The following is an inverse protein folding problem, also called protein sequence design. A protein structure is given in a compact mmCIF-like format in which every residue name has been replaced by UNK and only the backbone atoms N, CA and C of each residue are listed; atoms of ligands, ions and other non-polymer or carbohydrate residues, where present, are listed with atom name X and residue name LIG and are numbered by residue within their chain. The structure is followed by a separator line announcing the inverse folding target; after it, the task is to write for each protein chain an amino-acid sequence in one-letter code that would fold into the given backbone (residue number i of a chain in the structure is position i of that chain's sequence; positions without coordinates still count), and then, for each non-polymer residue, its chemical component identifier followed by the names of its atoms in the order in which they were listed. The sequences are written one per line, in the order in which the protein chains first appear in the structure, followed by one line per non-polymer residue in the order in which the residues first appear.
data_IF_406280809792
#
_entry.id   IF_406280809792
#
_cell.length_a   1.000
_cell.length_b   1.000
_cell.length_c   1.000
_cell.angle_alpha   90.00
_cell.angle_beta   90.00
_cell.angle_gamma   90.00
#
_symmetry.space_group_name_H-M   'P 1'
#
loop_
_entity.id
_entity.type
_entity.pdbx_description
1 polymer ?
#
# COMPACT_ATOMS: atom_id res chain seq x y z
N UNK A 1 33.00 -17.92 -18.02
CA UNK A 1 31.67 -19.30 -17.98
C UNK A 1 30.75 -18.05 -17.15
N UNK A 2 31.00 -16.84 -16.62
CA UNK A 2 29.86 -16.24 -16.10
C UNK A 2 29.20 -15.16 -16.74
N UNK A 3 29.21 -15.03 -18.14
CA UNK A 3 28.63 -14.22 -19.12
C UNK A 3 26.98 -14.91 -19.72
N UNK A 4 27.30 -16.23 -19.92
CA UNK A 4 26.67 -17.11 -20.66
C UNK A 4 25.18 -17.21 -19.54
N UNK A 5 25.37 -16.90 -18.07
CA UNK A 5 24.04 -17.51 -17.68
C UNK A 5 22.86 -15.72 -17.49
N UNK A 6 24.19 -14.83 -17.91
CA UNK A 6 22.93 -13.50 -18.01
C UNK A 6 22.50 -13.55 -19.71
N UNK A 7 22.54 -13.94 -20.31
CA UNK A 7 21.80 -14.07 -21.34
C UNK A 7 20.96 -15.09 -21.42
N UNK A 8 20.67 -16.03 -20.93
CA UNK A 8 19.43 -16.94 -20.53
C UNK A 8 18.43 -16.08 -19.49
N UNK A 9 18.75 -15.47 -18.64
CA UNK A 9 17.54 -14.43 -18.15
C UNK A 9 17.46 -13.56 -18.84
N UNK A 10 17.72 -12.93 -20.09
CA UNK A 10 16.80 -11.87 -20.44
C UNK A 10 15.59 -12.50 -21.52
N UNK A 11 15.99 -13.96 -22.48
CA UNK A 11 14.92 -14.59 -22.82
C UNK A 11 13.87 -15.30 -21.88
N UNK A 12 14.05 -15.22 -20.63
CA UNK A 12 12.93 -16.07 -20.04
C UNK A 12 11.95 -14.80 -19.38
N UNK A 13 12.39 -13.76 -19.79
CA UNK A 13 11.46 -12.27 -19.15
C UNK A 13 10.33 -12.05 -20.30
N UNK A 14 10.36 -12.23 -21.83
CA UNK A 14 9.47 -12.06 -22.51
C UNK A 14 8.60 -12.61 -22.95
N UNK A 15 8.33 -13.76 -22.22
CA UNK A 15 6.86 -14.84 -22.76
C UNK A 15 5.90 -14.75 -21.50
N UNK A 16 5.99 -14.22 -20.49
CA UNK A 16 5.11 -14.12 -19.40
C UNK A 16 3.97 -12.74 -19.60
N UNK A 17 3.32 -12.88 -21.07
CA UNK A 17 2.56 -12.12 -21.08
C UNK A 17 0.89 -13.00 -21.21
N UNK A 18 0.23 -12.79 -20.46
CA UNK A 18 -0.97 -12.95 -20.09
C UNK A 18 -1.56 -14.12 -20.23
N UNK A 19 -1.72 -14.73 -18.30
CA UNK A 19 -2.42 -15.28 -18.01
C UNK A 19 -3.60 -14.48 -17.10
N UNK A 20 -4.74 -14.43 -18.32
CA UNK A 20 -5.88 -13.87 -17.78
C UNK A 20 -6.43 -14.44 -16.66
N UNK A 21 -5.89 -14.95 -15.61
CA UNK A 21 -6.79 -15.11 -14.41
C UNK A 21 -8.90 -14.66 -14.74
N UNK A 22 -9.22 -15.29 -15.03
CA UNK A 22 -11.02 -15.28 -14.47
C UNK A 22 -10.84 -15.80 -13.61
N UNK A 23 -11.25 -14.72 -12.01
CA UNK A 23 -11.50 -14.20 -10.92
C UNK A 23 -13.26 -14.44 -10.76
N UNK A 24 -13.43 -15.31 -10.11
CA UNK A 24 -14.69 -15.11 -9.59
C UNK A 24 -15.38 -13.76 -9.32
N UNK A 25 -15.62 -12.95 -10.13
CA UNK A 25 -16.25 -11.60 -9.18
C UNK A 25 -17.66 -11.66 -8.18
N UNK A 26 -17.33 -11.91 -7.24
CA UNK A 26 -18.56 -11.72 -6.52
C UNK A 26 -19.07 -10.02 -6.37
N UNK A 27 -20.30 -10.08 -7.69
CA UNK A 27 -21.05 -9.25 -7.73
C UNK A 27 -21.26 -8.53 -6.23
N UNK A 28 -21.13 -7.40 -5.95
CA UNK A 28 -21.62 -5.92 -4.91
C UNK A 28 -21.93 -5.46 -5.89
N UNK A 29 -23.14 -4.96 -5.90
CA UNK A 29 -23.64 -3.90 -6.45
C UNK A 29 -22.81 -2.53 -6.45
N UNK A 30 -22.66 -2.07 -7.63
CA UNK A 30 -21.96 -0.69 -7.39
C UNK A 30 -22.89 0.43 -7.42
N UNK A 31 -22.72 1.22 -6.07
CA UNK A 31 -23.50 2.17 -6.11
C UNK A 31 -23.10 3.29 -6.71
N UNK A 32 -23.67 4.21 -7.48
CA UNK A 32 -23.87 5.15 -8.13
C UNK A 32 -22.21 5.97 -7.72
N UNK A 33 -21.41 6.27 -8.63
CA UNK A 33 -20.04 6.81 -8.94
C UNK A 33 -18.99 6.28 -8.18
N UNK A 34 -18.80 5.58 -9.52
CA UNK A 34 -17.24 4.53 -9.16
C UNK A 34 -15.96 5.17 -8.51
N UNK A 35 -16.12 6.36 -7.90
CA UNK A 35 -14.57 6.90 -7.33
C UNK A 35 -14.87 6.26 -6.07
N UNK A 36 -13.91 5.96 -5.27
CA UNK A 36 -13.71 5.28 -3.94
C UNK A 36 -13.33 7.00 -3.14
N UNK A 37 -14.33 6.82 -1.89
CA UNK A 37 -14.15 8.23 -1.26
C UNK A 37 -13.19 7.97 0.10
N UNK A 38 -12.01 8.51 -0.14
CA UNK A 38 -11.26 7.75 0.60
C UNK A 38 -10.96 8.91 1.71
N UNK A 39 -11.59 9.74 1.54
CA UNK A 39 -11.37 11.44 2.41
C UNK A 39 -11.76 10.46 4.18
N UNK A 40 -11.17 10.85 5.05
CA UNK A 40 -11.04 10.66 6.20
C UNK A 40 -9.32 10.19 6.70
N UNK A 41 -9.77 9.33 7.91
CA UNK A 41 -8.68 8.55 8.22
C UNK A 41 -8.46 6.99 8.39
N UNK A 42 -7.56 6.13 8.25
CA UNK A 42 -7.53 5.10 7.87
C UNK A 42 -6.52 4.63 8.56
N UNK A 43 -6.43 3.52 9.60
CA UNK A 43 -5.58 2.43 10.31
C UNK A 43 -4.83 1.84 9.69
N UNK A 44 -3.35 1.22 9.61
CA UNK A 44 -3.11 -0.12 8.82
C UNK A 44 -4.15 -1.01 10.18
N UNK A 45 -4.09 -2.24 9.50
CA UNK A 45 -4.71 -3.18 10.30
C UNK A 45 -3.24 -4.64 10.16
N UNK A 46 -2.66 -4.50 9.07
CA UNK A 46 -2.31 -5.90 8.40
C UNK A 46 -1.07 -5.29 7.23
N UNK A 47 0.17 -5.53 7.21
CA UNK A 47 0.48 -5.56 6.35
C UNK A 47 1.45 -6.71 5.83
N UNK A 48 0.96 -7.29 4.60
CA UNK A 48 1.59 -8.87 4.13
C UNK A 48 2.94 -8.23 3.53
N UNK A 49 3.97 -8.76 3.49
CA UNK A 49 5.11 -8.17 2.93
C UNK A 49 5.69 -9.63 2.13
N UNK A 50 6.00 -10.00 1.07
CA UNK A 50 6.60 -11.18 0.49
C UNK A 50 7.85 -10.42 -0.59
N UNK A 51 8.95 -11.22 -0.65
CA UNK A 51 10.10 -10.83 -1.26
C UNK A 51 9.87 -11.28 -3.10
N UNK A 52 9.71 -10.19 -3.84
CA UNK A 52 8.83 -10.31 -5.43
C UNK A 52 10.27 -11.39 -5.99
N UNK A 53 9.63 -12.40 -6.34
CA UNK A 53 10.22 -13.37 -7.24
C UNK A 53 10.43 -14.89 -6.52
N UNK A 54 10.68 -14.88 -5.16
CA UNK A 54 10.54 -15.87 -4.35
C UNK A 54 9.03 -16.87 -4.12
N UNK A 55 9.43 -18.13 -3.68
CA UNK A 55 8.30 -18.91 -3.26
C UNK A 55 8.06 -19.15 -2.25
N UNK A 56 8.76 -18.23 -1.32
CA UNK A 56 8.51 -19.23 -0.04
C UNK A 56 8.77 -17.67 0.80
N UNK A 57 8.51 -17.19 2.66
CA UNK A 57 7.97 -16.22 2.88
C UNK A 57 7.42 -15.27 3.18
N UNK A 58 6.12 -15.26 3.13
CA UNK A 58 5.81 -13.76 3.35
C UNK A 58 5.43 -13.45 4.77
N UNK A 59 5.91 -12.71 5.23
CA UNK A 59 5.91 -12.07 6.55
C UNK A 59 4.48 -11.36 7.04
N UNK A 60 3.76 -11.65 7.86
CA UNK A 60 2.54 -10.64 8.17
C UNK A 60 2.47 -9.31 9.34
N UNK A 61 2.48 -8.50 9.30
CA UNK A 61 2.45 -7.55 10.17
C UNK A 61 1.24 -7.15 10.41
N UNK A 62 1.42 -7.63 11.86
CA UNK A 62 -0.10 -6.97 12.93
C UNK A 62 -0.39 -5.87 13.38
N UNK A 63 -0.93 -5.25 13.43
CA UNK A 63 -0.85 -3.81 13.89
C UNK A 63 -1.95 -3.85 15.05
N UNK A 64 -2.79 -4.51 14.65
CA UNK A 64 -3.93 -4.52 16.08
C UNK A 64 -3.55 -5.33 16.86
N UNK A 65 -3.04 -6.51 17.31
CA UNK A 65 -2.34 -7.20 18.07
C UNK A 65 -1.58 -7.46 18.73
N UNK A 66 -0.43 -6.05 18.06
CA UNK A 66 0.37 -5.40 18.56
C UNK A 66 0.44 -3.62 18.84
N UNK A 67 -0.46 -3.00 19.37
CA UNK A 67 -0.64 -2.00 19.73
C UNK A 67 1.07 -1.16 20.45
N UNK A 68 1.87 -2.17 20.81
CA UNK A 68 3.11 -1.05 21.03
C UNK A 68 3.89 -0.77 20.48
N UNK A 69 4.01 -1.81 19.00
CA UNK A 69 4.80 -1.09 17.71
C UNK A 69 4.37 -0.04 17.08
N UNK A 70 4.96 0.40 16.10
CA UNK A 70 4.88 1.40 15.31
C UNK A 70 3.39 1.54 14.58
N UNK A 71 2.04 2.14 14.93
CA UNK A 71 1.12 2.43 14.37
C UNK A 71 0.93 3.33 13.00
N UNK A 72 0.74 2.95 12.10
CA UNK A 72 0.24 3.66 10.45
C UNK A 72 -1.18 4.06 10.58
N UNK A 73 -1.01 5.34 10.50
CA UNK A 73 -1.96 6.35 9.64
C UNK A 73 -2.11 7.11 8.22
N UNK A 74 -2.96 6.78 7.76
CA UNK A 74 -3.30 7.86 6.61
C UNK A 74 -4.81 8.69 6.69
N UNK A 75 -4.76 9.87 6.85
CA UNK A 75 -5.26 11.01 6.48
C UNK A 75 -5.30 11.43 5.09
N UNK A 76 -6.31 11.44 4.29
CA UNK A 76 -6.88 11.30 3.36
C UNK A 76 -7.92 13.25 3.26
N UNK A 77 -7.92 14.52 2.76
CA UNK A 77 -8.27 15.28 2.75
C UNK A 77 -8.82 15.77 1.38
N UNK A 78 -10.08 16.76 1.61
CA UNK A 78 -11.30 16.90 0.35
C UNK A 78 -10.13 17.33 -0.59
N UNK A 79 -8.86 17.86 -0.24
CA UNK A 79 -8.03 19.12 -0.94
C UNK A 79 -7.39 18.35 -1.63
N UNK A 80 -7.14 16.73 -1.73
CA UNK A 80 -6.08 15.88 -2.34
C UNK A 80 -4.43 16.17 -2.16
N UNK A 81 -4.54 15.91 -0.79
CA UNK A 81 -3.67 15.68 0.11
C UNK A 81 -3.94 14.57 1.27
N UNK A 82 -3.20 13.41 1.16
CA UNK A 82 -2.70 12.96 1.97
C UNK A 82 -1.87 12.77 2.95
N UNK A 83 -1.46 12.49 3.99
CA UNK A 83 -0.77 12.88 5.53
C UNK A 83 -0.58 11.39 5.99
N UNK A 84 0.72 10.86 6.04
CA UNK A 84 1.25 9.44 6.22
C UNK A 84 1.33 10.14 7.66
N UNK A 85 0.81 9.12 9.19
CA UNK A 85 1.41 9.11 10.14
C UNK A 85 1.93 7.90 11.07
N UNK A 86 3.53 7.77 11.33
CA UNK A 86 3.85 6.72 12.09
C UNK A 86 3.90 7.24 13.51
N UNK A 87 3.54 6.65 14.05
CA UNK A 87 3.07 6.74 15.86
C UNK A 87 3.24 5.60 16.93
N UNK A 88 4.36 5.46 18.08
CA UNK A 88 4.65 4.88 18.90
C UNK A 88 4.37 4.88 19.76
N UNK A 89 3.57 4.63 20.97
CA UNK A 89 3.70 4.81 22.53
C UNK A 89 3.22 6.53 22.49
N UNK A 90 2.26 6.49 21.57
CA UNK A 90 1.54 7.80 21.80
C UNK A 90 2.66 9.07 21.41
N UNK A 91 3.32 8.98 21.07
CA UNK A 91 4.59 9.44 20.30
C UNK A 91 4.50 9.43 18.81
N UNK A 92 4.52 10.73 18.32
CA UNK A 92 4.61 11.25 16.68
C UNK A 92 6.38 11.44 16.31
N UNK A 93 6.25 9.46 15.32
CA UNK A 93 7.85 9.58 14.85
C UNK A 93 7.98 10.38 13.63
N UNK A 94 7.09 10.25 12.88
CA UNK A 94 7.15 11.20 11.10
C UNK A 94 5.25 11.56 10.78
N UNK A 95 5.74 11.98 10.13
CA UNK A 95 4.35 12.91 9.32
C UNK A 95 5.20 13.08 7.96
N UNK A 96 4.28 12.60 7.21
CA UNK A 96 4.95 12.80 5.42
C UNK A 96 3.59 13.43 4.99
N UNK A 97 3.54 14.20 3.76
CA UNK A 97 2.35 14.85 3.27
C UNK A 97 2.51 14.37 1.74
N UNK A 98 1.51 14.10 1.00
CA UNK A 98 1.40 13.59 -0.34
C UNK A 98 0.37 14.93 -1.12
N UNK A 99 0.35 15.25 -1.94
CA UNK A 99 -1.00 15.07 -2.93
C UNK A 99 -0.77 13.82 -3.69
N UNK A 100 -2.52 13.52 -3.65
CA UNK A 100 -3.08 12.42 -4.03
C UNK A 100 -4.08 12.62 -5.29
N UNK A 101 -4.01 11.38 -6.49
CA UNK A 101 -5.26 11.42 -7.05
C UNK A 101 -5.25 9.67 -7.65
N UNK A 102 -6.81 9.73 -7.46
CA UNK A 102 -7.66 8.47 -7.82
C UNK A 102 -7.72 8.11 -9.14
N UNK A 103 -7.70 7.15 -9.79
CA UNK A 103 -7.77 6.63 -11.56
C UNK A 103 -7.64 5.44 -11.65
N UNK A 104 -8.44 4.69 -12.32
CA UNK A 104 -8.84 2.87 -12.79
C UNK A 104 -8.07 1.96 -11.74
N UNK A 105 -8.04 2.47 -10.72
CA UNK A 105 -8.48 1.40 -9.33
C UNK A 105 -6.59 1.58 -8.77
N UNK A 106 -6.25 2.87 -9.72
CA UNK A 106 -4.39 3.12 -8.64
C UNK A 106 -4.52 4.43 -8.37
N UNK A 107 -3.83 4.51 -7.07
CA UNK A 107 -3.63 5.79 -5.74
C UNK A 107 -2.38 6.11 -6.62
N UNK A 108 -2.70 7.52 -7.09
CA UNK A 108 -1.27 8.12 -7.88
C UNK A 108 -0.74 9.26 -5.78
N UNK A 109 0.42 8.54 -5.38
CA UNK A 109 1.04 9.85 -4.62
C UNK A 109 2.17 10.63 -5.31
N UNK A 110 2.34 11.60 -4.76
CA UNK A 110 3.56 12.59 -5.60
C UNK A 110 4.12 13.46 -3.94
N UNK A 111 5.11 13.86 -3.80
CA UNK A 111 6.11 14.30 -3.19
C UNK A 111 6.65 15.27 -4.15
N UNK A 112 6.81 16.86 -3.77
CA UNK A 112 7.73 17.61 -4.81
C UNK A 112 8.76 17.40 -5.38
N UNK A 113 9.69 16.59 -4.43
CA UNK A 113 11.21 15.77 -4.24
C UNK A 113 11.21 14.62 -4.44
N UNK A 114 10.27 13.83 -4.48
CA UNK A 114 10.69 12.52 -4.85
C UNK A 114 9.56 11.38 -6.30
N UNK A 115 10.35 10.34 -6.80
CA UNK A 115 9.07 10.41 -7.98
C UNK A 115 7.61 9.51 -7.77
N UNK A 116 6.85 9.81 -8.22
CA UNK A 116 5.72 9.42 -8.20
C UNK A 116 5.34 8.14 -7.75
N UNK A 117 4.84 7.59 -6.55
CA UNK A 117 4.55 6.79 -5.90
C UNK A 117 3.05 6.26 -6.32
N UNK A 118 2.48 4.74 -7.35
CA UNK A 118 1.49 4.33 -7.41
C UNK A 118 1.36 2.78 -6.64
N UNK A 119 -0.09 2.82 -5.97
CA UNK A 119 -0.77 1.77 -5.41
C UNK A 119 -1.86 1.42 -6.05
N UNK A 120 -1.73 -0.18 -6.16
CA UNK A 120 -3.41 -0.82 -6.83
C UNK A 120 -4.55 -0.89 -5.56
N UNK A 121 -5.62 -0.28 -5.82
CA UNK A 121 -6.64 -0.21 -5.30
C UNK A 121 -7.33 -1.63 -5.28
N UNK A 122 -6.88 -3.03 -4.48
CA UNK A 122 -7.68 -4.47 -4.86
C UNK A 122 -9.04 -4.06 -4.25
N UNK A 123 -9.50 -3.63 -3.52
CA UNK A 123 -10.86 -3.06 -2.62
C UNK A 123 -11.00 -2.06 -1.62
N UNK A 124 -12.57 -1.77 -1.66
CA UNK A 124 -12.60 -0.49 -1.13
C UNK A 124 -13.77 -0.79 -0.63
N UNK A 125 -13.98 -0.46 0.59
CA UNK A 125 -15.48 -1.13 1.38
C UNK A 125 -15.74 1.26 2.14
N UNK A 126 -17.04 1.22 2.76
CA UNK A 126 -17.03 2.80 3.60
C UNK A 126 -15.81 2.49 4.92
N UNK A 127 -15.72 1.22 4.61
CA UNK A 127 -14.70 0.95 6.77
C UNK A 127 -13.22 0.35 6.29
N UNK A 128 -13.13 -0.27 4.90
CA UNK A 128 -11.78 -1.20 4.75
C UNK A 128 -11.46 -0.84 3.35
N UNK A 129 -9.89 -0.78 3.12
CA UNK A 129 -9.25 -0.37 2.07
C UNK A 129 -8.54 -1.59 2.27
N UNK A 130 -8.30 -2.40 0.57
CA UNK A 130 -6.72 -3.30 0.55
C UNK A 130 -6.08 -3.08 -0.52
N UNK A 131 -4.79 -2.11 -0.45
CA UNK A 131 -4.22 -2.20 -1.55
C UNK A 131 -2.73 -2.86 -1.71
N UNK A 132 -2.64 -2.92 -2.87
CA UNK A 132 -1.30 -3.64 -3.31
C UNK A 132 -0.24 -2.98 -3.65
N UNK A 133 1.35 -2.81 -3.83
CA UNK A 133 2.00 -2.14 -3.98
C UNK A 133 3.43 -3.01 -3.71
N UNK A 134 5.02 -2.06 -4.94
CA UNK A 134 5.95 -2.72 -4.40
C UNK A 134 6.61 -1.60 -3.66
N UNK A 135 7.29 -2.33 -2.81
CA UNK A 135 8.56 -1.55 -2.44
C UNK A 135 10.04 -1.75 -2.16
N UNK A 136 11.04 -1.36 -2.35
CA UNK A 136 11.98 -1.68 -2.44
C UNK A 136 13.00 -1.36 -0.68
N UNK A 137 13.49 -2.21 -0.87
CA UNK A 137 14.29 -1.88 0.99
C UNK A 137 16.06 -2.72 0.51
N UNK A 138 16.86 -1.62 0.99
CA UNK A 138 18.47 -2.48 0.49
C UNK A 138 18.60 -3.40 -1.20
N UNK A 139 18.10 -2.85 -1.83
CA UNK A 139 18.14 -3.31 -3.28
C UNK A 139 17.03 -4.63 -3.35
N UNK A 140 16.19 -5.19 -1.98
CA UNK A 140 15.21 -6.29 -2.49
C UNK A 140 14.12 -5.70 -2.71
N UNK A 141 13.23 -5.75 -3.83
CA UNK A 141 11.74 -5.83 -4.20
C UNK A 141 10.78 -6.72 -3.29
N UNK A 142 9.86 -5.60 -2.78
CA UNK A 142 8.88 -6.87 -2.31
C UNK A 142 7.47 -6.31 -2.51
N UNK A 143 6.59 -7.20 -2.80
CA UNK A 143 5.53 -7.28 -2.87
C UNK A 143 4.57 -6.85 -1.93
N UNK A 144 3.58 -6.30 -1.51
CA UNK A 144 2.99 -5.52 -0.37
C UNK A 144 1.37 -5.90 -0.44
N UNK A 145 0.92 -6.41 0.00
CA UNK A 145 -0.74 -6.11 0.10
C UNK A 145 -0.66 -5.23 1.92
N UNK A 146 -1.38 -4.27 1.90
CA UNK A 146 -1.68 -3.72 3.02
C UNK A 146 -3.29 -3.82 3.12
N UNK A 147 -4.10 -3.92 4.26
CA UNK A 147 -5.53 -3.64 4.80
C UNK A 147 -5.18 -2.62 5.48
N UNK A 148 -6.05 -1.68 5.60
CA UNK A 148 -6.53 -0.24 6.30
C UNK A 148 -7.89 -0.63 6.83
N UNK A 149 -8.41 0.03 7.48
CA UNK A 149 -9.76 0.61 8.28
C UNK A 149 -9.34 1.85 8.41
N UNK A 150 -10.65 2.56 8.44
CA UNK A 150 -11.31 3.67 8.93
C UNK A 150 -11.35 3.67 10.12
N UNK A 151 -11.03 4.50 10.75
CA UNK A 151 -10.47 5.04 12.09
C UNK A 151 -10.56 6.60 12.50
N UNK A 152 -10.09 6.64 13.51
CA UNK A 152 -9.98 8.19 14.67
C UNK A 152 -8.55 8.32 14.28
N UNK A 153 -8.00 9.07 14.15
CA UNK A 153 -6.58 9.45 14.43
C UNK A 153 -6.53 9.88 16.14
N UNK A 154 -5.43 8.99 16.86
CA UNK A 154 -5.16 8.77 18.00
C UNK A 154 -4.55 10.19 18.67
N UNK A 155 -4.77 10.34 19.79
CA UNK A 155 -4.25 12.18 20.21
C UNK A 155 -3.01 11.71 20.47
N UNK A 156 -1.66 12.28 20.33
CA UNK A 156 -0.37 12.00 20.23
C UNK A 156 0.27 13.24 21.07
N UNK A 157 1.32 13.03 22.01
CA UNK A 157 2.34 14.00 22.42
C UNK A 157 3.68 13.76 21.24
N UNK A 158 3.53 15.74 21.12
CA UNK A 158 5.33 15.74 20.76
C UNK A 158 6.47 15.80 21.03
N UNK A 159 7.43 14.72 20.85
CA UNK A 159 8.33 14.83 21.52
C UNK A 159 9.17 16.13 21.03
N UNK A 160 9.36 16.73 22.23
CA UNK A 160 9.90 17.92 23.02
C UNK A 160 11.67 17.89 22.27
#
# INVERSE_FOLDING_TARGET
MKQIFYLINIALMTTMAFVSCKGTTSKTNPTESGIPNFIGTWHYETVTQAVLGAVSDTVVFDYINNPHEQQFYEVYTPDSIMTFYTIQNDTLLNKLRFRYAFRNDTLYMSDPNKPIQTVHVKSFTDSTVTIDYIRTYRDTLFYCTSTTRRSELPKWKFEK
#
